data_IF_378435276953
#
_entry.id   IF_378435276953
#
_cell.length_a   1.000
_cell.length_b   1.000
_cell.length_c   1.000
_cell.angle_alpha   90.00
_cell.angle_beta   90.00
_cell.angle_gamma   90.00
#
_symmetry.space_group_name_H-M   'P 1'
#
loop_
_entity.id
_entity.type
_entity.pdbx_description
1 polymer ?
#
# COMPACT_ATOMS: atom_id res chain seq x y z
N UNK A 1 -4.11 29.73 -5.64
CA UNK A 1 -3.63 28.39 -6.05
C UNK A 1 -3.32 28.26 -7.50
N UNK A 2 -3.93 28.69 -8.47
CA UNK A 2 -3.52 29.12 -9.70
C UNK A 2 -2.19 30.15 -9.92
N UNK A 3 -1.87 30.77 -9.26
CA UNK A 3 -0.62 31.54 -9.74
C UNK A 3 -0.02 30.64 -9.08
N UNK A 4 0.13 29.78 -8.20
CA UNK A 4 1.60 28.84 -7.53
C UNK A 4 2.00 27.87 -8.89
N UNK A 5 0.38 27.32 -9.50
CA UNK A 5 0.56 26.32 -10.48
C UNK A 5 1.11 26.67 -11.59
N UNK A 6 0.41 28.18 -11.98
CA UNK A 6 1.44 28.38 -13.12
C UNK A 6 2.98 28.63 -12.96
N UNK A 7 3.24 29.37 -12.12
CA UNK A 7 4.56 29.95 -11.90
C UNK A 7 5.70 28.49 -11.40
N UNK A 8 5.22 27.57 -11.04
CA UNK A 8 6.10 26.22 -10.94
C UNK A 8 5.68 25.49 -12.22
N UNK A 9 5.10 25.62 -12.73
CA UNK A 9 4.65 25.20 -14.45
C UNK A 9 5.62 25.75 -14.98
N UNK A 10 5.73 27.35 -15.39
CA UNK A 10 6.62 27.97 -15.98
C UNK A 10 8.25 28.07 -15.52
N UNK A 11 8.78 27.75 -14.46
CA UNK A 11 9.67 27.16 -13.73
C UNK A 11 10.44 25.83 -13.95
N UNK A 12 9.04 24.29 -13.41
CA UNK A 12 9.93 23.21 -14.53
C UNK A 12 9.83 22.98 -15.39
N UNK A 13 9.02 23.79 -16.23
CA UNK A 13 9.18 24.37 -18.20
C UNK A 13 10.93 25.09 -18.45
N UNK A 14 11.04 25.48 -17.99
CA UNK A 14 12.16 26.22 -18.09
C UNK A 14 11.57 27.21 -19.26
N UNK A 15 10.59 27.23 -19.20
CA UNK A 15 9.88 28.03 -20.62
C UNK A 15 10.00 27.23 -22.22
N UNK A 16 10.18 25.87 -22.03
CA UNK A 16 10.04 24.83 -22.92
C UNK A 16 9.22 23.71 -22.70
N UNK A 17 7.68 23.60 -22.99
CA UNK A 17 6.61 22.74 -23.27
C UNK A 17 6.79 21.63 -23.01
N UNK A 18 7.78 21.23 -23.99
CA UNK A 18 8.35 19.34 -23.97
C UNK A 18 8.75 19.33 -23.01
N UNK A 19 10.09 20.02 -22.57
CA UNK A 19 11.04 19.46 -21.44
C UNK A 19 9.72 19.50 -20.02
N UNK A 20 9.27 19.94 -19.81
CA UNK A 20 7.99 19.97 -19.18
C UNK A 20 7.29 19.09 -19.02
N UNK A 21 6.62 18.46 -20.26
CA UNK A 21 6.14 17.00 -19.79
C UNK A 21 6.70 15.90 -20.14
N UNK A 22 8.21 15.60 -20.29
CA UNK A 22 9.30 14.84 -20.23
C UNK A 22 9.53 14.37 -18.70
N UNK A 23 9.40 15.84 -17.92
CA UNK A 23 9.89 15.92 -16.47
C UNK A 23 8.61 15.38 -15.97
N UNK A 24 7.36 16.03 -16.24
CA UNK A 24 6.63 15.42 -15.54
C UNK A 24 6.16 13.85 -16.16
N UNK A 25 6.52 13.02 -16.90
CA UNK A 25 6.21 11.85 -17.13
C UNK A 25 7.34 10.64 -16.42
N UNK A 26 8.32 11.58 -15.79
CA UNK A 26 9.07 10.96 -14.98
C UNK A 26 9.26 10.84 -14.04
N UNK A 27 8.17 11.74 -14.02
CA UNK A 27 7.92 12.07 -12.05
C UNK A 27 6.77 10.68 -11.53
N UNK A 28 6.03 10.89 -12.94
CA UNK A 28 4.57 9.82 -13.03
C UNK A 28 5.10 8.45 -12.75
N UNK A 29 5.94 8.27 -13.39
CA UNK A 29 6.95 6.83 -13.63
C UNK A 29 7.39 6.45 -12.64
N UNK A 30 7.97 7.36 -12.10
CA UNK A 30 8.76 6.90 -10.52
C UNK A 30 7.80 6.82 -9.16
N UNK A 31 6.46 7.90 -9.11
CA UNK A 31 5.55 7.98 -8.32
C UNK A 31 5.14 6.22 -8.38
N UNK A 32 4.25 5.76 -10.13
CA UNK A 32 3.76 4.66 -10.11
C UNK A 32 5.07 3.33 -10.19
N UNK A 33 6.21 3.78 -10.37
CA UNK A 33 7.39 2.37 -9.98
C UNK A 33 7.10 2.34 -8.61
N UNK A 34 7.57 3.22 -7.65
CA UNK A 34 7.26 2.99 -6.07
C UNK A 34 6.29 2.59 -5.67
N UNK A 35 4.87 2.91 -6.55
CA UNK A 35 3.62 2.08 -5.57
C UNK A 35 3.65 0.79 -6.14
N UNK A 36 4.41 0.46 -7.30
CA UNK A 36 4.57 -0.84 -8.09
C UNK A 36 5.35 -1.99 -6.96
N UNK A 37 6.55 -1.23 -7.03
CA UNK A 37 7.30 -2.28 -6.47
C UNK A 37 7.51 -2.82 -4.88
N UNK A 38 6.25 -2.27 -3.74
CA UNK A 38 6.02 -2.58 -2.91
C UNK A 38 6.08 -4.19 -2.13
N UNK A 39 5.44 -4.81 -2.90
CA UNK A 39 4.26 -6.15 -2.47
C UNK A 39 4.90 -7.38 -2.35
N UNK A 40 5.77 -7.78 -3.27
CA UNK A 40 5.95 -8.85 -3.81
C UNK A 40 6.36 -9.73 -2.89
N UNK A 41 7.40 -9.40 -1.59
CA UNK A 41 7.95 -10.75 -0.94
C UNK A 41 7.72 -11.37 0.25
N UNK A 42 6.58 -11.27 1.00
CA UNK A 42 5.94 -10.99 2.10
C UNK A 42 5.07 -12.02 2.04
N UNK A 43 4.03 -11.68 0.75
CA UNK A 43 3.04 -12.47 0.94
C UNK A 43 2.94 -14.64 0.76
N UNK A 44 4.04 -14.47 0.28
CA UNK A 44 4.45 -16.15 -0.21
C UNK A 44 4.45 -16.70 1.10
N UNK A 45 5.20 -16.52 2.25
CA UNK A 45 5.66 -16.71 3.58
C UNK A 45 4.45 -17.02 4.42
N UNK A 46 3.12 -15.86 4.19
CA UNK A 46 2.26 -16.16 5.00
C UNK A 46 1.09 -16.96 4.47
N UNK A 47 1.10 -17.07 3.17
CA UNK A 47 0.06 -18.00 2.67
C UNK A 47 0.66 -19.47 2.96
N UNK A 48 2.15 -19.70 2.85
CA UNK A 48 2.69 -20.91 3.34
C UNK A 48 2.60 -21.32 4.86
N UNK A 49 2.75 -20.34 5.71
CA UNK A 49 2.38 -20.71 6.94
C UNK A 49 1.18 -20.89 7.32
N UNK A 50 -0.02 -20.38 6.60
CA UNK A 50 -1.53 -20.39 6.85
C UNK A 50 -1.34 -21.91 5.94
N UNK A 51 -1.08 -22.18 5.13
CA UNK A 51 -1.20 -23.49 4.49
C UNK A 51 -0.70 -25.08 5.48
N UNK A 52 0.80 -24.74 6.08
CA UNK A 52 1.59 -25.58 6.77
C UNK A 52 0.22 -25.54 8.40
N UNK A 53 -0.35 -24.62 8.87
CA UNK A 53 -0.88 -25.23 9.95
C UNK A 53 -2.48 -25.88 9.32
N UNK A 54 -2.76 -26.22 8.39
CA UNK A 54 -4.00 -26.93 7.80
C UNK A 54 -3.89 -28.27 8.54
N UNK A 55 -2.90 -28.59 8.05
CA UNK A 55 -3.29 -30.29 8.74
C UNK A 55 -3.07 -30.40 10.13
N UNK A 56 -2.84 -29.70 10.95
CA UNK A 56 -2.75 -29.60 12.86
C UNK A 56 -4.37 -29.02 13.12
N UNK A 57 -4.75 -28.41 12.21
CA UNK A 57 -6.49 -28.11 12.34
C UNK A 57 -7.29 -29.01 11.96
N UNK A 58 -6.90 -29.91 10.81
CA UNK A 58 -7.63 -31.22 10.32
C UNK A 58 -7.60 -32.57 10.93
N UNK A 59 -6.35 -32.30 12.01
CA UNK A 59 -6.01 -33.75 12.86
C UNK A 59 -6.86 -33.37 14.20
N UNK A 60 -7.04 -32.32 14.33
CA UNK A 60 -7.62 -31.74 15.84
C UNK A 60 -9.09 -32.34 15.34
N UNK A 61 -9.87 -31.90 14.34
CA UNK A 61 -11.39 -32.14 13.87
C UNK A 61 -10.93 -33.86 13.73
N UNK A 62 -10.43 -34.43 13.25
CA UNK A 62 -10.11 -36.00 13.40
C UNK A 62 -9.95 -36.78 14.79
N UNK A 63 -9.37 -36.01 15.51
CA UNK A 63 -9.51 -36.60 16.82
C UNK A 63 -10.60 -36.42 17.71
N UNK A 64 -11.53 -35.39 17.48
CA UNK A 64 -12.83 -34.96 17.61
C UNK A 64 -13.76 -36.29 17.44
N UNK A 65 -13.49 -36.29 15.80
CA UNK A 65 -14.58 -37.47 15.59
C UNK A 65 -13.90 -39.10 15.91
N UNK A 66 -12.88 -39.32 15.85
CA UNK A 66 -12.38 -40.15 16.61
C UNK A 66 -12.65 -40.89 18.23
N UNK A 67 -12.78 -39.57 18.73
CA UNK A 67 -13.44 -39.57 20.26
C UNK A 67 -14.58 -39.70 20.52
N UNK A 68 -15.47 -39.41 19.34
CA UNK A 68 -16.98 -39.44 19.28
C UNK A 68 -17.48 -37.99 19.91
N UNK A 69 -16.84 -37.16 19.66
CA UNK A 69 -17.31 -36.04 20.41
C UNK A 69 -17.87 -35.42 19.89
N UNK A 70 -17.99 -35.51 18.25
CA UNK A 70 -18.50 -35.01 17.02
C UNK A 70 -19.04 -36.22 15.95
N UNK A 71 -19.96 -35.95 14.69
CA UNK A 71 -20.31 -36.73 14.08
C UNK A 71 -19.55 -36.51 12.54
N UNK A 72 -19.82 -37.11 11.66
CA UNK A 72 -19.41 -37.52 10.35
C UNK A 72 -19.61 -36.00 9.63
N UNK A 73 -21.25 -35.27 9.76
CA UNK A 73 -21.66 -34.43 9.44
C UNK A 73 -20.88 -32.65 10.09
N UNK A 74 -20.98 -32.97 11.06
CA UNK A 74 -20.11 -32.18 12.11
C UNK A 74 -18.54 -31.57 11.30
N UNK A 75 -18.00 -32.82 11.17
CA UNK A 75 -16.34 -32.63 10.89
C UNK A 75 -16.45 -32.22 9.82
N UNK A 76 -16.89 -32.97 8.83
CA UNK A 76 -17.14 -32.08 7.83
C UNK A 76 -17.47 -30.88 7.39
N UNK A 77 -18.55 -30.11 7.95
CA UNK A 77 -18.79 -28.93 8.54
C UNK A 77 -17.55 -28.13 8.73
N UNK A 78 -16.87 -28.41 9.72
CA UNK A 78 -16.04 -27.95 10.28
C UNK A 78 -14.83 -27.97 9.22
N UNK A 79 -14.33 -28.91 8.36
CA UNK A 79 -13.25 -28.90 7.73
C UNK A 79 -13.10 -28.05 6.85
N UNK A 80 -14.97 -27.76 6.43
CA UNK A 80 -15.49 -26.49 5.14
C UNK A 80 -14.71 -24.72 5.76
N UNK A 81 -15.24 -25.00 7.13
CA UNK A 81 -15.06 -23.50 7.54
C UNK A 81 -13.64 -23.78 7.72
N UNK A 82 -12.68 -24.84 8.15
CA UNK A 82 -11.03 -24.25 8.36
C UNK A 82 -10.62 -24.29 6.93
N UNK A 83 -11.42 -24.86 5.96
CA UNK A 83 -10.63 -24.16 4.56
C UNK A 83 -11.03 -23.01 3.83
N UNK A 84 -12.39 -22.72 4.22
CA UNK A 84 -12.88 -21.70 4.08
C UNK A 84 -12.04 -20.18 5.10
N UNK A 85 -11.91 -20.61 6.15
CA UNK A 85 -10.71 -20.04 6.92
C UNK A 85 -9.62 -19.20 6.33
N UNK A 86 -8.66 -20.70 6.01
CA UNK A 86 -7.51 -20.55 4.87
C UNK A 86 -7.50 -19.88 3.66
N UNK A 87 -8.60 -19.94 2.81
CA UNK A 87 -8.80 -18.82 1.84
C UNK A 87 -9.00 -17.50 1.95
N UNK A 88 -9.56 -17.29 2.97
CA UNK A 88 -10.22 -15.71 3.25
C UNK A 88 -8.79 -15.52 3.56
N UNK A 89 -7.89 -15.62 4.64
CA UNK A 89 -6.84 -14.81 5.18
C UNK A 89 -6.20 -15.19 3.71
N UNK A 90 -5.85 -16.26 3.21
CA UNK A 90 -4.96 -16.35 1.86
C UNK A 90 -4.99 -15.07 1.06
N UNK A 91 -6.41 -14.52 0.94
CA UNK A 91 -7.08 -13.44 -0.25
C UNK A 91 -6.59 -12.19 0.44
N UNK A 92 -6.46 -12.75 1.42
CA UNK A 92 -6.57 -11.20 2.71
C UNK A 92 -5.17 -10.66 2.61
N UNK A 93 -4.29 -11.31 2.65
CA UNK A 93 -2.80 -10.91 3.05
C UNK A 93 -2.41 -10.44 1.57
N UNK A 94 -2.68 -10.90 0.76
CA UNK A 94 -2.39 -10.36 -0.84
C UNK A 94 -2.78 -9.04 -0.68
N UNK A 95 -4.41 -8.70 -0.36
CA UNK A 95 -4.72 -7.28 -0.37
C UNK A 95 -4.16 -6.34 0.51
N UNK A 96 -4.22 -6.80 1.59
CA UNK A 96 -3.12 -5.89 2.82
C UNK A 96 -2.16 -5.70 2.61
N UNK A 97 -1.51 -6.47 2.08
CA UNK A 97 0.40 -5.93 1.66
C UNK A 97 0.46 -5.03 0.73
N UNK A 98 -0.80 -4.77 -0.64
CA UNK A 98 -0.62 -4.31 -1.67
C UNK A 98 -1.05 -3.01 -0.51
N UNK A 99 -2.05 -2.90 0.12
CA UNK A 99 -2.53 -0.99 1.08
C UNK A 99 -1.61 -0.93 1.69
N UNK A 100 -0.78 -1.59 2.13
CA UNK A 100 0.20 -1.52 3.25
C UNK A 100 1.14 -0.29 2.55
N UNK A 101 1.67 -1.04 0.97
CA UNK A 101 2.98 -0.58 0.65
C UNK A 101 2.65 0.82 -0.12
N UNK A 102 0.98 1.15 -0.14
CA UNK A 102 0.68 2.39 -1.01
C UNK A 102 0.46 3.00 -0.30
N UNK A 103 -0.55 2.98 1.00
CA UNK A 103 -0.43 3.73 1.75
C UNK A 103 0.69 4.31 2.46
N UNK A 104 1.92 3.58 2.51
CA UNK A 104 3.21 4.22 2.89
C UNK A 104 3.81 4.77 1.84
N UNK A 105 4.10 4.65 0.97
CA UNK A 105 4.28 5.66 -0.72
C UNK A 105 3.32 6.84 -0.63
N UNK A 106 2.45 6.78 -0.44
CA UNK A 106 1.50 8.00 -0.38
C UNK A 106 1.73 8.85 0.54
N UNK A 107 2.07 8.63 1.99
CA UNK A 107 2.23 9.46 3.11
C UNK A 107 3.54 10.13 2.91
N UNK A 108 4.73 9.22 2.37
CA UNK A 108 6.20 9.73 2.23
C UNK A 108 5.80 11.03 0.66
N UNK A 109 5.37 10.81 -0.66
CA UNK A 109 5.17 11.45 -1.23
C UNK A 109 3.98 12.75 -0.66
N UNK A 110 3.18 12.51 -0.05
CA UNK A 110 2.38 13.55 0.87
C UNK A 110 3.10 14.53 1.73
N UNK A 111 4.35 14.29 2.50
CA UNK A 111 5.13 14.52 3.47
C UNK A 111 5.90 15.35 2.47
N UNK A 112 6.63 14.82 1.56
CA UNK A 112 7.55 15.34 0.64
C UNK A 112 6.80 16.78 0.16
N UNK A 113 5.71 16.76 -0.55
CA UNK A 113 4.92 17.82 -0.89
C UNK A 113 4.29 19.16 -0.07
N UNK A 114 4.35 18.42 1.20
CA UNK A 114 4.06 19.50 2.08
C UNK A 114 5.57 20.50 2.11
N UNK A 115 6.82 20.05 2.46
CA UNK A 115 7.64 20.42 2.79
C UNK A 115 8.65 21.04 2.01
N UNK A 116 8.70 20.52 0.67
CA UNK A 116 8.94 20.92 -1.06
C UNK A 116 8.08 22.15 -0.98
N UNK A 117 6.57 22.11 -0.90
CA UNK A 117 5.66 23.38 -1.11
C UNK A 117 5.81 24.31 0.33
N UNK A 118 6.25 24.02 1.53
CA UNK A 118 6.48 24.90 2.55
C UNK A 118 8.19 25.37 2.18
N UNK A 119 8.96 24.81 1.91
CA UNK A 119 10.06 25.55 1.67
C UNK A 119 10.44 26.35 0.48
N UNK A 120 9.63 26.28 -0.71
CA UNK A 120 9.56 26.73 -1.93
C UNK A 120 8.67 28.23 -1.39
N UNK A 121 7.95 27.92 -0.88
CA UNK A 121 6.68 28.60 -0.52
C UNK A 121 7.31 30.22 1.07
N UNK A 122 8.19 29.44 1.41
CA UNK A 122 8.89 30.27 2.36
C UNK A 122 10.54 31.04 1.35
N UNK A 123 10.99 30.39 0.83
CA UNK A 123 12.00 30.85 0.19
C UNK A 123 11.99 31.64 -1.03
N UNK A 124 10.80 31.60 -1.77
CA UNK A 124 10.27 32.29 -3.05
C UNK A 124 9.44 33.26 -2.45
N UNK A 125 9.04 33.34 -1.39
CA UNK A 125 7.99 34.44 -0.89
C UNK A 125 8.70 35.51 -0.26
N UNK A 126 9.89 35.26 0.34
CA UNK A 126 10.91 36.23 1.14
C UNK A 126 9.93 37.17 1.92
N UNK A 127 9.51 37.10 2.33
CA UNK A 127 8.19 37.78 3.53
C UNK A 127 9.46 38.15 4.34
N UNK A 128 9.73 39.01 4.41
CA UNK A 128 10.63 40.29 5.27
C UNK A 128 10.02 39.99 6.05
N UNK A 129 9.99 39.85 8.05
CA UNK A 129 9.24 39.99 8.74
C UNK A 129 9.04 41.61 9.22
N UNK A 130 9.47 42.59 7.89
CA UNK A 130 9.84 44.33 8.46
C UNK A 130 8.89 44.59 7.54
N UNK A 131 7.95 44.03 6.51
CA UNK A 131 7.32 44.60 5.60
C UNK A 131 5.32 44.84 6.01
N UNK A 132 5.67 44.45 7.69
CA UNK A 132 4.00 44.18 8.22
C UNK A 132 4.52 45.73 9.54
N UNK A 133 4.24 46.54 8.48
CA UNK A 133 4.37 48.19 9.53
C UNK A 133 3.36 49.29 8.59
#
# INVERSE_FOLDING_TARGET
VSEIIAAFGEFVVGGNMVIGVIVFCILVLINFMVVTKGSTRVSEVQARFTLDAMPGKQMAIDADLNAGLIDEQTARARRQEVIAEANFYGAMDGSSKFIKGDAVAGIIITIINIIGGFLIGSFQHDMALSDAA
#
